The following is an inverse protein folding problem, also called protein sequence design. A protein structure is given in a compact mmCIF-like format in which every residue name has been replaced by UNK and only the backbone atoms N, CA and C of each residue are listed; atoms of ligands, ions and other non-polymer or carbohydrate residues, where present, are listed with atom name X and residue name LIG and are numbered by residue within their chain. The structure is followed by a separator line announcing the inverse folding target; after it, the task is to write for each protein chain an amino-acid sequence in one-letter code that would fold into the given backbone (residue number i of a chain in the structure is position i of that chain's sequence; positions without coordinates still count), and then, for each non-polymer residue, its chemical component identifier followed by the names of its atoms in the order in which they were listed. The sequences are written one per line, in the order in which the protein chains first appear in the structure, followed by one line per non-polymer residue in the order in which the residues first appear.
data_IF_014257525699
#
_entry.id   IF_014257525699
#
_cell.length_a   1.000
_cell.length_b   1.000
_cell.length_c   1.000
_cell.angle_alpha   90.00
_cell.angle_beta   90.00
_cell.angle_gamma   90.00
#
_symmetry.space_group_name_H-M   'P 1'
#
loop_
_entity.id
_entity.type
_entity.pdbx_description
1 polymer ?
#
# COMPACT_ATOMS: atom_id res chain seq x y z
N UNK A 1 -14.18 -36.59 -4.97
CA UNK A 1 -13.18 -35.73 -5.78
C UNK A 1 -14.13 -34.53 -6.01
N UNK A 2 -13.71 -33.55 -5.29
CA UNK A 2 -14.34 -31.97 -5.21
C UNK A 2 -13.25 -31.35 -6.03
N UNK A 3 -14.18 -30.14 -6.77
CA UNK A 3 -13.30 -29.45 -7.49
C UNK A 3 -12.85 -28.41 -6.54
N UNK A 4 -12.42 -28.75 -5.29
CA UNK A 4 -11.60 -28.39 -3.95
C UNK A 4 -9.80 -28.78 -3.82
N UNK A 5 -9.80 -29.94 -4.62
CA UNK A 5 -8.28 -30.24 -4.43
C UNK A 5 -7.89 -30.38 -5.83
N UNK A 6 -7.95 -29.47 -6.91
CA UNK A 6 -7.11 -28.89 -7.38
C UNK A 6 -6.75 -27.83 -7.29
N UNK A 7 -6.74 -27.02 -6.42
CA UNK A 7 -5.99 -25.82 -6.15
C UNK A 7 -4.83 -26.06 -5.07
N UNK A 8 -4.69 -27.66 -4.55
CA UNK A 8 -2.89 -27.70 -3.89
C UNK A 8 -2.05 -27.49 -4.36
N UNK A 9 -1.41 -27.55 -5.99
CA UNK A 9 0.10 -27.23 -6.20
C UNK A 9 0.26 -26.58 -7.04
N UNK A 10 -0.05 -25.08 -6.79
CA UNK A 10 0.53 -24.41 -7.85
C UNK A 10 1.88 -24.36 -7.45
N UNK A 11 2.93 -25.06 -7.84
CA UNK A 11 4.35 -24.65 -8.47
C UNK A 11 4.61 -23.38 -7.98
N UNK A 12 5.39 -22.93 -7.38
CA UNK A 12 5.52 -21.45 -7.39
C UNK A 12 5.37 -20.75 -8.16
N UNK A 13 4.46 -19.71 -8.45
CA UNK A 13 3.55 -18.85 -9.72
C UNK A 13 4.62 -19.03 -10.54
N UNK A 14 4.46 -19.49 -11.91
CA UNK A 14 5.40 -19.24 -12.81
C UNK A 14 5.28 -17.81 -13.43
N UNK A 15 4.21 -16.73 -12.84
CA UNK A 15 4.43 -15.17 -12.65
C UNK A 15 5.27 -14.44 -12.63
N UNK A 16 5.57 -14.85 -10.91
CA UNK A 16 6.75 -14.17 -10.05
C UNK A 16 7.97 -14.81 -10.47
N UNK A 17 8.14 -15.93 -10.86
CA UNK A 17 9.63 -16.51 -11.51
C UNK A 17 10.00 -15.47 -12.61
N UNK A 18 9.21 -14.78 -13.43
CA UNK A 18 9.41 -13.69 -14.62
C UNK A 18 9.91 -11.78 -13.62
N UNK A 19 9.82 -11.67 -12.25
CA UNK A 19 9.81 -10.26 -12.02
C UNK A 19 11.11 -10.15 -12.04
N UNK A 20 12.22 -10.87 -11.59
CA UNK A 20 14.05 -10.60 -11.81
C UNK A 20 13.76 -9.80 -13.33
N UNK A 21 13.61 -10.59 -14.88
CA UNK A 21 13.76 -10.50 -15.68
C UNK A 21 12.95 -9.22 -16.23
N UNK A 22 11.44 -9.15 -15.87
CA UNK A 22 10.84 -7.89 -16.00
C UNK A 22 11.66 -6.25 -14.97
N UNK A 23 12.08 -6.60 -14.20
CA UNK A 23 12.80 -6.09 -13.50
C UNK A 23 13.82 -5.23 -13.64
N UNK A 24 14.90 -6.00 -14.43
CA UNK A 24 16.18 -5.83 -15.27
C UNK A 24 15.66 -5.05 -16.71
N UNK A 25 15.16 -5.57 -17.08
CA UNK A 25 13.94 -5.28 -18.70
C UNK A 25 13.76 -3.70 -18.51
N UNK A 26 13.68 -3.54 -17.55
CA UNK A 26 13.16 -1.80 -16.74
C UNK A 26 14.31 -1.12 -17.08
N UNK A 27 15.39 -1.53 -16.53
CA UNK A 27 16.71 -0.61 -15.67
C UNK A 27 16.43 -0.27 -14.36
N UNK A 28 15.46 -0.86 -13.25
CA UNK A 28 14.73 -0.47 -12.46
C UNK A 28 16.11 -0.94 -11.27
N UNK A 29 16.40 -0.10 -10.06
CA UNK A 29 17.42 -0.18 -8.92
C UNK A 29 16.62 -1.27 -7.88
N UNK A 30 15.16 -0.62 -8.08
CA UNK A 30 14.49 -1.03 -6.70
C UNK A 30 13.76 -2.51 -7.17
N UNK A 31 14.39 -3.28 -5.86
CA UNK A 31 13.94 -5.17 -6.48
C UNK A 31 15.27 -5.91 -7.06
N UNK A 32 16.37 -5.13 -7.25
CA UNK A 32 17.64 -6.11 -7.48
C UNK A 32 18.73 -5.63 -5.59
N UNK A 33 18.67 -6.53 -5.08
CA UNK A 33 18.34 -8.34 -5.50
C UNK A 33 16.99 -8.57 -4.98
N UNK A 34 15.99 -9.56 -5.57
CA UNK A 34 14.99 -9.71 -5.24
C UNK A 34 14.89 -11.34 -5.05
N UNK A 35 14.60 -10.88 -3.72
CA UNK A 35 14.47 -12.50 -2.69
C UNK A 35 13.00 -12.92 -2.90
N UNK A 36 12.88 -14.36 -3.33
CA UNK A 36 11.67 -15.06 -3.17
C UNK A 36 11.11 -16.11 -2.31
N UNK A 37 10.64 -16.06 -1.65
CA UNK A 37 10.12 -17.35 -1.12
C UNK A 37 8.67 -17.57 -1.06
N UNK A 38 8.43 -18.94 -0.84
CA UNK A 38 7.01 -19.45 -0.63
C UNK A 38 6.23 -18.99 0.16
N UNK A 39 6.93 -19.58 1.54
CA UNK A 39 6.11 -19.08 3.02
C UNK A 39 7.38 -17.77 3.41
N UNK A 40 7.06 -17.17 4.18
CA UNK A 40 7.57 -16.67 5.76
C UNK A 40 7.03 -16.07 6.78
N UNK A 41 7.05 -15.45 7.81
CA UNK A 41 6.32 -15.51 8.56
C UNK A 41 6.05 -13.66 8.47
N UNK A 42 6.84 -12.67 8.04
CA UNK A 42 6.66 -11.66 7.41
C UNK A 42 7.56 -10.73 6.25
N UNK A 43 7.83 -10.19 5.42
CA UNK A 43 8.39 -10.13 4.19
C UNK A 43 9.07 -8.48 5.07
N UNK A 44 8.48 -7.89 6.25
CA UNK A 44 8.59 -6.62 6.96
C UNK A 44 10.05 -6.80 7.56
N UNK A 45 10.15 -8.62 8.16
CA UNK A 45 11.04 -9.01 9.11
C UNK A 45 12.40 -9.76 8.11
N UNK A 46 12.08 -10.05 7.43
CA UNK A 46 12.78 -10.88 6.37
C UNK A 46 13.91 -9.52 5.92
N UNK A 47 13.16 -8.05 5.54
CA UNK A 47 13.52 -6.71 5.17
C UNK A 47 14.65 -6.39 6.10
N UNK A 48 14.29 -5.91 7.21
CA UNK A 48 14.55 -6.02 8.45
C UNK A 48 15.80 -6.51 9.10
N UNK A 49 16.24 -8.42 8.77
CA UNK A 49 16.90 -8.97 9.18
C UNK A 49 18.08 -8.84 7.36
N UNK A 50 17.89 -8.38 6.46
CA UNK A 50 18.58 -8.31 5.73
C UNK A 50 19.29 -6.56 5.38
N UNK A 51 18.69 -5.56 5.94
CA UNK A 51 19.23 -4.48 6.32
C UNK A 51 20.19 -4.36 7.17
N UNK A 52 20.00 -5.75 8.50
CA UNK A 52 21.02 -5.61 8.90
C UNK A 52 22.10 -6.23 8.99
N UNK A 53 22.10 -7.53 8.10
CA UNK A 53 22.95 -7.96 7.20
C UNK A 53 23.91 -7.14 6.17
N UNK A 54 23.78 -6.01 5.88
CA UNK A 54 23.92 -5.12 4.69
C UNK A 54 23.66 -5.09 3.37
N UNK A 55 22.04 -5.67 3.61
CA UNK A 55 21.97 -5.58 1.91
C UNK A 55 21.45 -4.10 1.36
N UNK A 56 21.56 -3.77 0.33
CA UNK A 56 21.57 -2.99 -0.27
C UNK A 56 19.79 -1.95 -0.34
N UNK A 57 20.21 -1.07 -0.95
CA UNK A 57 18.74 -0.09 -1.15
C UNK A 57 18.30 -0.79 -2.12
N UNK A 58 17.17 -0.84 -2.25
CA UNK A 58 16.68 -1.85 -3.15
C UNK A 58 16.04 -2.96 -3.00
N UNK A 59 17.20 -3.55 -2.32
CA UNK A 59 16.87 -5.28 -1.50
C UNK A 59 14.88 -5.51 -1.82
N UNK A 60 14.42 -6.61 -2.19
CA UNK A 60 13.07 -6.54 -1.76
C UNK A 60 13.01 -8.12 -1.76
N UNK A 61 12.03 -8.06 -0.94
CA UNK A 61 11.71 -9.41 -0.31
C UNK A 61 9.89 -9.72 -0.71
N UNK A 62 9.64 -11.07 -1.71
CA UNK A 62 8.32 -11.47 -1.73
C UNK A 62 7.97 -12.83 -1.34
N UNK A 63 7.04 -12.79 -0.74
CA UNK A 63 6.24 -14.32 -0.22
C UNK A 63 4.93 -14.54 -1.11
N UNK A 64 5.13 -15.77 -1.20
CA UNK A 64 3.35 -16.10 -1.76
C UNK A 64 2.20 -16.59 -0.69
N UNK A 65 3.14 -16.65 0.55
CA UNK A 65 2.14 -16.18 1.91
C UNK A 65 3.34 -15.63 3.17
N UNK A 66 2.22 -15.55 3.87
CA UNK A 66 3.03 -15.01 5.09
C UNK A 66 2.03 -15.47 6.35
N UNK A 67 2.58 -16.18 7.13
CA UNK A 67 2.26 -17.00 8.39
C UNK A 67 1.65 -15.69 9.45
N UNK A 68 2.22 -14.40 9.72
CA UNK A 68 2.36 -13.49 10.83
C UNK A 68 2.39 -12.55 10.03
N UNK A 69 1.46 -12.07 8.80
CA UNK A 69 1.67 -10.68 7.83
C UNK A 69 0.95 -9.57 9.08
N UNK A 70 1.49 -8.52 8.66
CA UNK A 70 1.28 -7.45 9.94
C UNK A 70 0.12 -6.33 9.03
N UNK A 71 -0.07 -5.59 9.49
CA UNK A 71 -1.09 -4.37 9.03
C UNK A 71 -0.78 -3.30 10.61
N UNK A 72 -1.00 -1.84 10.25
CA UNK A 72 -0.80 -1.37 11.47
C UNK A 72 -1.58 -1.85 12.39
N UNK A 73 -1.21 -0.74 13.91
CA UNK A 73 -1.41 -1.00 15.14
C UNK A 73 -2.43 -2.91 15.38
N UNK A 74 -0.84 -3.35 15.01
CA UNK A 74 -1.43 -5.08 15.37
C UNK A 74 -2.39 -5.91 14.82
N UNK A 75 -3.11 -5.39 13.93
CA UNK A 75 -3.99 -5.83 12.69
C UNK A 75 -2.87 -6.40 11.64
N UNK A 76 -4.27 -8.03 11.39
CA UNK A 76 -3.30 -9.52 10.92
C UNK A 76 -3.69 -8.44 9.23
N UNK A 77 -2.91 -8.66 8.35
CA UNK A 77 -3.05 -9.12 7.04
C UNK A 77 -3.04 -10.80 6.34
N UNK A 78 -4.48 -11.05 5.94
CA UNK A 78 -4.70 -12.21 5.67
C UNK A 78 -4.80 -11.69 4.59
N UNK A 79 -4.29 -13.26 3.87
CA UNK A 79 -3.54 -13.30 2.38
C UNK A 79 -3.38 -14.78 2.12
N UNK A 80 -4.58 -15.06 1.43
CA UNK A 80 -4.41 -16.83 0.20
C UNK A 80 -3.13 -17.07 -0.30
N UNK A 81 -2.42 -17.94 0.05
CA UNK A 81 -1.65 -18.21 -1.56
C UNK A 81 -1.31 -18.32 -2.62
N UNK A 82 -0.78 -17.67 -3.37
CA UNK A 82 -0.79 -17.69 -4.65
C UNK A 82 -1.69 -16.18 -5.11
N UNK A 83 -2.64 -15.60 -4.46
CA UNK A 83 -3.50 -14.75 -5.20
C UNK A 83 -3.18 -13.18 -5.09
N UNK A 84 -1.77 -12.82 -3.98
CA UNK A 84 -1.55 -11.80 -3.89
C UNK A 84 -0.28 -11.26 -4.03
N UNK A 85 0.29 -9.76 -4.11
CA UNK A 85 1.86 -9.54 -4.18
C UNK A 85 2.18 -9.22 -2.37
N UNK A 86 2.39 -10.19 -2.33
CA UNK A 86 3.47 -9.68 -0.44
C UNK A 86 4.51 -9.22 -0.42
N UNK A 87 4.87 -8.23 -0.64
CA UNK A 87 6.72 -7.71 -0.30
C UNK A 87 6.88 -6.70 0.09
N UNK A 88 8.35 -6.41 0.68
CA UNK A 88 8.86 -5.22 1.08
C UNK A 88 10.15 -5.07 1.21
N UNK A 89 10.17 -3.88 0.45
CA UNK A 89 11.53 -3.08 -0.15
C UNK A 89 12.29 -2.28 1.13
N UNK A 90 13.41 -2.71 0.94
CA UNK A 90 14.48 -1.80 1.53
C UNK A 90 15.34 -0.68 1.14
N UNK A 91 14.71 -0.01 1.92
CA UNK A 91 14.69 1.81 1.19
C UNK A 91 16.14 2.44 2.58
N UNK A 92 17.44 3.17 1.82
CA UNK A 92 18.24 3.43 2.94
C UNK A 92 18.52 5.19 2.12
N UNK A 93 17.40 6.32 2.88
CA UNK A 93 17.44 7.08 2.35
C UNK A 93 18.02 8.56 2.37
N UNK A 94 18.70 8.09 4.50
CA UNK A 94 18.92 9.17 4.44
C UNK A 94 18.47 10.15 5.12
N UNK A 95 16.85 10.42 5.56
CA UNK A 95 16.28 11.79 5.34
C UNK A 95 16.26 11.67 7.41
N UNK A 96 15.77 12.91 7.48
CA UNK A 96 15.13 13.07 9.30
C UNK A 96 13.96 11.82 9.55
N UNK A 97 13.86 11.44 10.64
CA UNK A 97 12.48 10.62 11.13
C UNK A 97 11.29 11.13 10.80
N UNK A 98 11.21 12.98 11.00
CA UNK A 98 9.71 13.40 10.20
C UNK A 98 9.28 13.32 9.33
N UNK A 99 10.65 12.85 8.16
CA UNK A 99 9.78 12.37 7.10
C UNK A 99 9.35 10.94 6.34
N UNK A 100 9.41 10.19 7.46
CA UNK A 100 9.24 8.75 7.22
C UNK A 100 7.58 8.37 7.38
N UNK A 101 6.85 8.59 8.15
CA UNK A 101 5.66 8.85 8.06
C UNK A 101 4.60 8.91 6.85
N UNK A 102 5.25 10.42 6.29
CA UNK A 102 4.43 10.68 5.17
C UNK A 102 4.82 9.79 3.58
N UNK A 103 5.80 8.79 3.76
CA UNK A 103 6.13 7.90 2.72
C UNK A 103 5.21 6.95 2.23
N UNK A 104 4.37 6.69 3.32
CA UNK A 104 3.31 5.56 3.32
C UNK A 104 2.09 5.82 2.62
N UNK A 105 2.31 7.16 2.39
CA UNK A 105 1.28 7.73 1.20
C UNK A 105 1.78 7.84 0.18
N UNK A 106 3.52 8.06 -0.02
CA UNK A 106 3.91 7.97 -1.51
C UNK A 106 4.07 6.65 -1.52
N UNK A 107 4.57 5.34 -1.41
CA UNK A 107 4.21 4.31 -1.53
C UNK A 107 2.81 3.87 -1.57
N UNK A 108 1.70 4.66 -1.46
CA UNK A 108 0.43 4.29 -1.75
C UNK A 108 -0.29 4.96 -3.09
N UNK A 109 0.41 6.02 -3.49
CA UNK A 109 0.41 6.63 -4.54
C UNK A 109 0.94 5.77 -5.48
N UNK A 110 2.24 5.34 -5.63
CA UNK A 110 3.02 4.12 -6.73
C UNK A 110 1.90 2.77 -6.56
N UNK A 111 1.43 2.40 -5.44
CA UNK A 111 0.70 1.22 -5.88
C UNK A 111 -0.84 1.77 -6.31
N UNK A 112 -1.19 2.55 -6.34
CA UNK A 112 -2.60 3.45 -7.17
C UNK A 112 -2.32 3.12 -8.33
N UNK A 113 -1.20 4.36 -8.64
CA UNK A 113 -0.93 3.61 -10.17
C UNK A 113 -0.86 2.86 -10.76
N UNK A 114 -0.05 1.76 -10.00
CA UNK A 114 0.00 0.11 -10.73
C UNK A 114 -1.29 -0.51 -10.77
N UNK A 115 -2.19 -0.25 -10.01
CA UNK A 115 -3.44 -0.81 -9.63
C UNK A 115 -4.13 -0.20 -10.56
N UNK A 116 -4.19 0.94 -11.03
CA UNK A 116 -5.21 1.73 -12.34
C UNK A 116 -4.69 1.48 -13.56
N UNK A 117 -3.12 1.23 -13.79
CA UNK A 117 -2.51 0.56 -15.11
C UNK A 117 -3.78 -0.74 -15.40
N UNK A 118 -3.30 -1.91 -14.23
CA UNK A 118 -4.12 -3.24 -14.37
C UNK A 118 -5.35 -3.33 -14.53
N UNK A 119 -5.90 -2.20 -13.95
CA UNK A 119 -7.56 -2.04 -14.62
C UNK A 119 -7.76 -1.31 -15.75
N UNK A 120 -7.07 -0.78 -16.05
CA UNK A 120 -6.94 -0.10 -17.72
C UNK A 120 -7.56 1.45 -17.23
N UNK A 121 -7.74 2.39 -18.05
CA UNK A 121 -7.44 3.88 -17.90
C UNK A 121 -9.08 4.03 -17.88
N UNK A 122 -10.06 3.47 -18.11
CA UNK A 122 -11.40 4.10 -17.88
C UNK A 122 -11.56 3.67 -16.10
N UNK A 123 -10.98 3.55 -14.96
CA UNK A 123 -10.81 2.90 -14.25
C UNK A 123 -9.73 3.68 -13.24
N UNK A 124 -9.56 4.67 -13.48
CA UNK A 124 -8.27 5.45 -13.29
C UNK A 124 -8.90 6.57 -11.72
N UNK A 125 -9.77 6.57 -12.42
CA UNK A 125 -10.74 7.53 -11.10
C UNK A 125 -11.45 6.72 -9.69
N UNK A 126 -11.75 5.50 -10.26
CA UNK A 126 -12.19 4.65 -9.08
C UNK A 126 -10.70 4.04 -7.96
N UNK A 127 -9.93 4.53 -8.49
CA UNK A 127 -8.63 4.13 -7.69
C UNK A 127 -8.24 5.30 -7.12
N UNK A 128 -7.83 5.34 -5.48
CA UNK A 128 -7.70 6.05 -4.61
C UNK A 128 -7.02 5.93 -3.63
N UNK A 129 -5.92 6.78 -3.06
CA UNK A 129 -5.16 6.66 -1.81
C UNK A 129 -6.31 7.05 -0.59
N UNK A 130 -6.27 6.36 0.32
CA UNK A 130 -7.01 6.58 1.90
C UNK A 130 -6.08 6.98 2.74
N UNK A 131 -5.96 8.06 3.33
CA UNK A 131 -5.03 8.00 4.48
C UNK A 131 -5.04 7.88 5.82
N UNK A 132 -4.07 6.88 6.28
CA UNK A 132 -3.02 6.59 6.45
C UNK A 132 -2.24 6.46 5.22
N UNK A 133 -2.66 4.92 4.65
CA UNK A 133 -1.86 3.92 4.25
C UNK A 133 -2.54 3.10 3.35
N UNK A 134 -3.94 3.21 3.04
CA UNK A 134 -4.31 1.93 2.28
C UNK A 134 -5.06 2.52 0.83
N UNK A 135 -4.78 1.81 -0.24
CA UNK A 135 -5.26 2.12 -1.61
C UNK A 135 -6.98 1.39 -1.70
N UNK A 136 -7.77 2.28 -2.00
CA UNK A 136 -9.15 1.31 -2.17
C UNK A 136 -9.11 1.82 -4.14
N UNK A 137 -10.31 1.02 -4.67
CA UNK A 137 -11.14 0.85 -5.63
C UNK A 137 -12.43 0.77 -5.47
N UNK A 138 -13.41 1.95 -5.93
CA UNK A 138 -14.98 1.67 -5.40
C UNK A 138 -15.08 1.62 -3.79
N UNK A 139 -13.98 2.44 -2.62
CA UNK A 139 -14.15 2.68 -1.89
C UNK A 139 -13.46 1.08 -1.12
N UNK A 140 -13.50 0.26 -1.32
CA UNK A 140 -13.13 -1.17 -1.19
C UNK A 140 -11.57 -1.24 -0.88
N UNK A 141 -10.67 -1.68 0.03
CA UNK A 141 -9.39 -1.78 0.02
C UNK A 141 -8.74 -2.90 -1.03
N UNK A 142 -7.89 -2.74 -1.72
CA UNK A 142 -7.18 -2.98 -3.03
C UNK A 142 -5.56 -3.21 -2.28
N UNK A 143 -5.14 -2.91 -1.27
CA UNK A 143 -4.12 -2.89 -0.65
C UNK A 143 -4.04 -1.86 0.32
N UNK A 144 -3.19 -2.26 1.46
CA UNK A 144 -2.03 -1.68 2.37
C UNK A 144 -1.35 -1.84 2.26
N UNK A 145 -0.32 -0.38 3.09
CA UNK A 145 0.93 -0.36 3.54
C UNK A 145 1.84 0.49 4.46
N UNK A 146 2.58 -0.62 4.88
CA UNK A 146 3.05 -0.72 5.84
C UNK A 146 4.68 -0.24 6.40
N UNK A 147 4.68 0.69 6.85
CA UNK A 147 6.25 1.24 6.33
C UNK A 147 6.74 1.81 7.99
N UNK A 148 7.82 0.96 8.31
CA UNK A 148 8.72 0.80 9.42
C UNK A 148 10.64 0.79 8.93
N UNK A 149 11.17 1.50 10.31
CA UNK A 149 12.39 2.56 9.98
C UNK A 149 13.26 2.51 11.25
N UNK A 150 14.23 2.28 11.02
CA UNK A 150 15.56 2.37 12.47
C UNK A 150 15.95 3.20 11.89
N UNK A 151 16.55 3.85 13.33
CA UNK A 151 17.22 4.83 13.79
C UNK A 151 18.77 4.46 14.29
N UNK A 152 19.36 5.49 13.85
CA UNK A 152 20.87 5.23 14.06
C UNK A 152 21.43 6.55 14.60
N UNK A 153 20.89 7.06 15.99
CA UNK A 153 21.01 8.28 16.71
C UNK A 153 19.99 9.51 15.77
N UNK A 154 19.89 10.06 15.42
CA UNK A 154 19.54 11.10 15.02
C UNK A 154 18.64 10.51 13.29
N UNK A 155 19.69 10.03 12.75
CA UNK A 155 19.39 9.50 11.59
C UNK A 155 18.85 8.41 11.44
N UNK A 156 17.22 8.57 10.27
CA UNK A 156 17.29 6.87 9.62
C UNK A 156 18.15 6.55 9.03
N UNK A 157 18.73 4.88 9.85
CA UNK A 157 19.10 3.97 9.46
C UNK A 157 18.78 3.49 7.82
N UNK A 158 17.55 3.08 8.17
CA UNK A 158 16.77 2.46 6.92
C UNK A 158 14.92 2.61 6.96
N UNK A 159 14.73 2.83 6.12
CA UNK A 159 13.33 1.78 5.95
C UNK A 159 12.73 1.01 5.56
N UNK A 160 11.52 0.40 6.13
CA UNK A 160 11.11 -0.67 4.86
C UNK A 160 9.96 -0.47 5.02
N UNK A 161 9.70 -0.29 3.49
CA UNK A 161 8.18 -0.43 2.51
C UNK A 161 7.36 -1.77 2.35
N UNK A 162 6.48 -2.46 3.60
CA UNK A 162 5.70 -3.57 3.37
C UNK A 162 4.89 -3.13 2.53
N UNK A 163 4.46 -4.12 1.77
CA UNK A 163 2.87 -3.56 0.41
C UNK A 163 2.10 -4.97 0.18
N UNK A 164 1.09 -5.06 0.61
CA UNK A 164 -0.07 -6.38 0.50
C UNK A 164 -0.81 -5.52 -0.77
N UNK A 165 -0.47 -5.88 -1.69
CA UNK A 165 -1.94 -5.77 -2.79
C UNK A 165 -2.76 -7.23 -3.02
N UNK A 166 -3.84 -6.98 -2.99
CA UNK A 166 -4.62 -8.20 -3.53
C UNK A 166 -4.88 -8.11 -4.95
N UNK A 167 -4.61 -9.12 -5.98
CA UNK A 167 -4.38 -9.22 -7.03
C UNK A 167 -5.43 -10.35 -7.92
N UNK A 168 -5.19 -11.46 -7.41
CA UNK A 168 -5.91 -12.27 -8.60
C UNK A 168 -6.96 -13.10 -7.67
N UNK A 169 -7.37 -13.28 -6.22
CA UNK A 169 -8.21 -13.21 -5.41
C UNK A 169 -10.01 -12.91 -6.17
N UNK A 170 -10.36 -13.88 -6.58
CA UNK A 170 -12.00 -13.88 -7.44
C UNK A 170 -12.87 -14.12 -6.09
N UNK A 171 -12.61 -14.40 -4.70
CA UNK A 171 -13.39 -14.15 -3.54
C UNK A 171 -12.80 -14.47 -2.16
N UNK A 172 -13.39 -13.44 -1.41
CA UNK A 172 -13.35 -12.82 -0.22
C UNK A 172 -13.63 -13.57 1.18
N UNK A 173 -12.79 -13.77 2.31
CA UNK A 173 -14.15 -14.18 3.34
C UNK A 173 -15.40 -13.17 3.40
N UNK A 174 -16.44 -13.35 3.69
CA UNK A 174 -17.88 -12.67 3.54
C UNK A 174 -17.48 -11.74 4.69
N UNK A 175 -16.76 -11.68 5.90
CA UNK A 175 -16.37 -10.47 6.92
C UNK A 175 -15.80 -9.57 6.23
N UNK A 176 -14.59 -9.80 5.22
CA UNK A 176 -14.37 -8.60 4.20
C UNK A 176 -14.43 -8.14 3.51
N UNK A 177 -15.26 -9.00 2.24
CA UNK A 177 -16.26 -9.00 1.16
C UNK A 177 -16.91 -7.32 1.02
N UNK A 178 -17.33 -6.83 2.20
CA UNK A 178 -18.13 -5.83 1.92
C UNK A 178 -16.68 -4.28 2.36
N UNK A 179 -15.66 -4.90 2.81
CA UNK A 179 -14.51 -3.67 2.72
C UNK A 179 -13.26 -3.63 2.15
N UNK A 180 -13.05 -5.27 1.34
CA UNK A 180 -12.03 -5.32 0.81
C UNK A 180 -12.46 -6.02 -0.62
N UNK A 181 -11.32 -5.69 -1.66
CA UNK A 181 -11.62 -6.28 -2.69
C UNK A 181 -10.17 -6.72 -3.58
N UNK A 182 -10.41 -6.99 -5.07
CA UNK A 182 -8.84 -7.46 -5.46
C UNK A 182 -8.71 -7.11 -6.99
N UNK A 183 -7.80 -6.79 -7.70
CA UNK A 183 -7.69 -6.23 -8.93
C UNK A 183 -8.98 -7.04 -10.28
N UNK A 184 -9.03 -8.79 -9.84
CA UNK A 184 -9.35 -9.24 -10.61
C UNK A 184 -10.81 -8.95 -10.02
N UNK A 185 -11.12 -8.87 -8.94
CA UNK A 185 -12.98 -8.62 -8.72
C UNK A 185 -13.14 -7.65 -9.04
N UNK A 186 -12.36 -6.25 -9.35
CA UNK A 186 -12.55 -4.92 -10.48
C UNK A 186 -12.80 -5.38 -11.60
N UNK A 187 -12.69 -6.08 -12.07
CA UNK A 187 -12.42 -6.63 -13.56
C UNK A 187 -11.35 -6.31 -14.45
N UNK A 188 -10.17 -6.40 -13.63
CA UNK A 188 -8.86 -6.65 -14.63
C UNK A 188 -8.82 -7.91 -14.97
N UNK A 189 -8.36 -8.22 -16.37
CA UNK A 189 -8.14 -9.42 -16.71
C UNK A 189 -6.39 -9.33 -17.70
N UNK A 190 -5.98 -11.03 -17.50
CA UNK A 190 -4.74 -10.82 -18.39
C UNK A 190 -3.48 -10.23 -16.98
N UNK A 191 -4.03 -10.47 -15.45
CA UNK A 191 -3.15 -9.72 -14.51
C UNK A 191 -1.79 -10.81 -14.41
N UNK A 192 -0.88 -10.44 -14.70
CA UNK A 192 0.83 -10.71 -13.67
C UNK A 192 0.81 -10.05 -12.81
N UNK A 193 1.37 -10.43 -11.62
CA UNK A 193 1.80 -10.22 -10.76
C UNK A 193 3.23 -9.67 -10.35
N UNK A 194 3.99 -10.07 -11.38
CA UNK A 194 5.18 -9.66 -11.80
C UNK A 194 5.61 -8.24 -12.45
N UNK A 195 4.41 -8.41 -13.68
CA UNK A 195 3.66 -6.73 -14.08
C UNK A 195 3.70 -6.05 -13.06
N UNK A 196 2.63 -6.02 -12.10
CA UNK A 196 2.41 -4.93 -11.25
C UNK A 196 3.22 -4.85 -10.49
N UNK A 197 4.15 -5.47 -9.95
CA UNK A 197 5.24 -5.72 -8.78
C UNK A 197 6.30 -4.79 -9.51
N UNK A 198 6.62 -4.77 -10.50
CA UNK A 198 7.63 -3.78 -11.73
C UNK A 198 6.80 -2.83 -12.26
N UNK A 199 5.81 -2.21 -12.08
CA UNK A 199 4.77 -0.89 -11.90
C UNK A 199 5.08 -0.66 -10.60
N UNK A 200 4.83 -0.88 -9.57
CA UNK A 200 5.06 -0.64 -8.31
C UNK A 200 6.54 -0.08 -7.68
N UNK A 201 7.24 -1.21 -8.09
CA UNK A 201 8.92 -0.19 -7.72
C UNK A 201 9.44 0.46 -8.97
N UNK A 202 8.74 0.42 -9.93
CA UNK A 202 9.11 2.14 -11.07
C UNK A 202 8.34 3.27 -10.40
N UNK A 203 7.34 2.75 -9.34
CA UNK A 203 6.67 3.86 -9.07
C UNK A 203 7.24 4.86 -8.04
N UNK A 204 7.88 3.99 -6.80
CA UNK A 204 8.78 4.16 -5.97
C UNK A 204 9.84 4.25 -5.84
N UNK A 205 10.41 4.22 -6.96
CA UNK A 205 11.87 4.71 -7.55
C UNK A 205 11.75 5.90 -8.10
N UNK A 206 10.37 6.32 -8.92
CA UNK A 206 10.65 7.78 -9.20
C UNK A 206 10.23 8.50 -7.98
N UNK A 207 9.41 7.96 -7.14
CA UNK A 207 8.62 9.47 -6.03
C UNK A 207 9.38 9.32 -4.49
N UNK A 208 9.91 8.37 -4.17
CA UNK A 208 10.14 8.05 -2.63
C UNK A 208 11.28 8.54 -2.07
N UNK A 209 12.57 8.28 -2.58
CA UNK A 209 13.61 9.11 -2.81
C UNK A 209 13.62 10.49 -2.68
N UNK A 210 12.80 11.62 -3.46
CA UNK A 210 12.59 12.65 -3.86
C UNK A 210 11.56 13.34 -2.32
N UNK A 211 10.72 12.61 -2.25
CA UNK A 211 9.72 12.33 -0.97
C UNK A 211 10.49 12.75 0.25
N UNK A 212 11.48 11.77 0.29
CA UNK A 212 12.26 11.50 1.46
C UNK A 212 13.14 13.14 1.76
N UNK A 213 13.78 13.31 0.76
CA UNK A 213 14.59 14.54 0.70
C UNK A 213 13.94 15.66 0.43
N UNK A 214 13.06 15.93 0.39
CA UNK A 214 12.20 17.32 -0.26
C UNK A 214 10.86 17.51 0.13
N UNK A 215 10.14 16.24 0.67
CA UNK A 215 8.69 16.35 1.09
C UNK A 215 7.86 15.78 0.29
N UNK A 216 6.75 16.14 0.56
CA UNK A 216 5.83 15.79 -0.39
C UNK A 216 4.95 16.73 -1.46
N UNK A 217 5.92 17.83 -1.63
CA UNK A 217 5.52 19.20 -2.28
C UNK A 217 5.38 18.50 -3.93
N UNK A 218 6.05 17.47 -4.36
CA UNK A 218 6.41 17.02 -5.92
C UNK A 218 5.24 16.00 -6.72
N UNK A 219 5.30 15.68 -5.35
CA UNK A 219 3.95 14.29 -5.68
C UNK A 219 2.24 15.29 -5.12
N UNK A 220 2.69 16.47 -4.01
CA UNK A 220 1.22 16.55 -3.30
C UNK A 220 0.18 16.51 -4.63
N UNK A 221 0.35 17.38 -5.73
CA UNK A 221 -0.83 17.14 -6.76
C UNK A 221 -1.33 16.07 -6.97
N UNK A 222 -0.68 15.38 -7.22
CA UNK A 222 -1.38 13.64 -7.15
C UNK A 222 -1.75 12.95 -6.27
N UNK A 223 -1.24 13.48 -4.87
CA UNK A 223 -2.19 12.93 -3.82
C UNK A 223 -2.95 13.20 -3.79
N UNK A 224 -3.43 14.51 -3.84
CA UNK A 224 -4.50 15.10 -3.43
C UNK A 224 -6.00 15.12 -4.63
N UNK A 225 -5.50 14.99 -6.16
CA UNK A 225 -6.29 14.60 -7.35
C UNK A 225 -6.74 12.84 -6.78
N UNK A 226 -6.40 12.08 -6.16
CA UNK A 226 -6.61 10.34 -5.54
C UNK A 226 -7.14 10.56 -4.27
N UNK A 227 -7.20 11.57 -3.50
CA UNK A 227 -7.45 11.36 -1.86
C UNK A 227 -8.69 11.08 -1.50
N UNK A 228 -9.14 9.82 -0.94
CA UNK A 228 -9.97 9.17 -0.94
C UNK A 228 -11.26 9.98 -0.05
N UNK A 229 -10.67 10.46 0.73
CA UNK A 229 -11.36 11.50 1.86
C UNK A 229 -11.57 12.69 1.96
N UNK A 230 -11.29 13.60 0.76
CA UNK A 230 -11.31 14.77 0.40
C UNK A 230 -12.40 15.09 0.07
N UNK A 231 -13.04 16.05 0.74
CA UNK A 231 -14.25 16.35 0.90
C UNK A 231 -15.85 15.61 1.56
N UNK A 232 -15.41 14.01 1.86
CA UNK A 232 -15.91 12.92 2.43
C UNK A 232 -16.15 14.00 3.88
N UNK A 233 -17.38 12.90 4.33
CA UNK A 233 -17.74 12.85 6.05
C UNK A 233 -17.11 12.04 6.45
N UNK A 234 -16.13 12.28 7.68
CA UNK A 234 -15.35 11.01 8.25
C UNK A 234 -15.59 11.26 9.64
N UNK A 235 -14.99 9.91 10.18
CA UNK A 235 -15.17 9.78 11.79
C UNK A 235 -13.44 8.90 12.30
N UNK A 236 -12.94 9.12 13.38
CA UNK A 236 -11.57 8.89 13.80
C UNK A 236 -12.47 7.19 14.32
N UNK A 237 -11.41 6.41 14.80
CA UNK A 237 -11.92 5.28 15.53
C UNK A 237 -11.16 5.03 16.88
N UNK A 238 -10.05 6.19 17.02
CA UNK A 238 -9.40 5.93 18.14
C UNK A 238 -9.71 7.01 19.18
N UNK A 239 -10.74 8.51 18.36
CA UNK A 239 -10.62 9.99 18.89
C UNK A 239 -12.40 10.35 18.81
N UNK A 240 -12.57 11.02 19.24
CA UNK A 240 -14.09 11.53 19.62
C UNK A 240 -14.03 12.52 17.99
N UNK A 241 -12.91 12.73 16.95
CA UNK A 241 -12.91 13.44 15.87
C UNK A 241 -14.08 13.42 14.89
N UNK A 242 -15.04 14.02 14.48
CA UNK A 242 -15.62 13.77 13.53
C UNK A 242 -15.68 15.33 12.32
N UNK A 243 -15.95 15.49 11.26
CA UNK A 243 -15.46 16.29 10.46
C UNK A 243 -16.20 16.01 8.91
N UNK A 244 -15.34 16.60 8.25
CA UNK A 244 -15.11 17.00 6.46
C UNK A 244 -13.32 16.44 6.24
N UNK A 245 -12.85 15.83 5.71
CA UNK A 245 -11.74 15.79 5.04
C UNK A 245 -11.64 16.96 3.99
N UNK A 246 -10.43 18.00 4.66
CA UNK A 246 -10.01 18.88 3.85
C UNK A 246 -8.51 17.94 2.64
N UNK A 247 -8.29 17.65 2.53
CA UNK A 247 -6.66 16.91 1.79
C UNK A 247 -5.91 16.81 3.28
N UNK A 248 -4.68 16.73 2.20
CA UNK A 248 -3.79 16.20 3.05
C UNK A 248 -2.55 17.34 3.16
N UNK A 249 -2.30 17.67 3.90
CA UNK A 249 -1.25 18.62 3.92
C UNK A 249 0.51 18.30 3.04
N UNK A 250 1.26 19.02 3.19
CA UNK A 250 2.86 18.79 2.83
C UNK A 250 3.31 17.83 3.64
N UNK A 251 2.69 18.04 4.67
CA UNK A 251 3.86 16.88 5.72
C UNK A 251 2.66 16.08 5.99
N UNK A 252 2.01 15.36 5.28
CA UNK A 252 1.37 14.82 4.85
C UNK A 252 0.16 14.09 5.90
N UNK A 253 -0.14 15.11 7.19
CA UNK A 253 -1.47 15.03 7.87
C UNK A 253 -2.24 15.11 7.08
N UNK A 254 -3.41 14.07 7.74
CA UNK A 254 -4.67 15.02 7.22
C UNK A 254 -5.43 15.85 7.70
N UNK A 255 -6.10 17.01 7.32
CA UNK A 255 -6.84 17.75 7.61
C UNK A 255 -8.46 17.33 7.54
N UNK A 256 -9.09 18.03 8.70
CA UNK A 256 -10.48 17.63 9.03
C UNK A 256 -10.85 18.59 9.38
N UNK A 257 -12.03 19.44 8.99
CA UNK A 257 -12.72 20.35 9.40
C UNK A 257 -14.01 19.84 9.93
N UNK A 258 -13.99 20.41 11.31
CA UNK A 258 -14.77 20.05 12.64
C UNK A 258 -16.28 20.89 12.14
N UNK A 259 -17.61 20.69 12.81
CA UNK A 259 -18.69 21.53 12.85
C UNK A 259 -18.44 22.59 13.61
N UNK A 260 -18.25 23.10 13.88
CA UNK A 260 -17.45 24.54 14.46
C UNK A 260 -16.55 25.29 13.38
N UNK A 261 -16.18 24.92 12.25
CA UNK A 261 -15.73 25.46 11.56
C UNK A 261 -14.04 25.49 11.49
N UNK A 262 -13.68 24.71 12.51
CA UNK A 262 -11.81 24.54 13.01
C UNK A 262 -11.44 23.43 12.04
N UNK A 263 -10.00 23.50 11.55
CA UNK A 263 -9.36 22.63 10.68
C UNK A 263 -8.22 22.28 11.94
N UNK A 264 -8.81 20.52 12.02
CA UNK A 264 -7.49 20.12 12.62
C UNK A 264 -6.82 19.27 12.19
N UNK A 265 -5.73 19.02 11.93
CA UNK A 265 -4.33 18.52 11.64
C UNK A 265 -4.22 17.50 12.66
N UNK A 266 -4.55 15.95 11.64
CA UNK A 266 -4.65 14.60 11.88
C UNK A 266 -3.07 13.89 11.37
N UNK A 267 -2.44 13.93 13.03
CA UNK A 267 -0.90 12.88 12.67
C UNK A 267 -0.86 11.64 12.30
N UNK A 268 -1.55 11.18 13.27
CA UNK A 268 -1.57 9.58 13.00
C UNK A 268 -3.68 9.31 13.56
N UNK A 269 -3.26 7.49 13.68
CA UNK A 269 -4.46 7.51 13.95
C UNK A 269 -5.12 6.31 12.79
N UNK A 270 -6.87 6.39 12.76
CA UNK A 270 -7.33 5.90 11.91
C UNK A 270 -8.60 6.67 11.46
N UNK A 271 -9.28 7.11 9.82
CA UNK A 271 -10.40 7.63 10.09
C UNK A 271 -11.20 6.49 8.51
N UNK A 272 -12.58 6.70 9.42
CA UNK A 272 -13.34 5.66 8.46
C UNK A 272 -14.41 7.05 7.68
N UNK A 273 -14.77 6.99 6.39
CA UNK A 273 -15.42 7.33 5.85
C UNK A 273 -17.37 6.95 6.38
N UNK A 274 -17.84 8.12 6.77
CA UNK A 274 -19.33 7.80 7.31
C UNK A 274 -20.29 7.44 6.33
N UNK A 275 -20.92 6.47 6.42
CA UNK A 275 -22.31 6.32 5.60
C UNK A 275 -22.79 8.36 5.17
N UNK A 276 -23.46 8.16 4.27
CA UNK A 276 -24.28 9.55 4.17
C UNK A 276 -25.65 8.94 4.33
N UNK A 277 -26.07 9.61 5.25
CA UNK A 277 -27.12 9.51 6.18
C UNK A 277 -28.01 10.33 5.04
N UNK A 278 -29.22 9.48 4.44
CA UNK A 278 -30.09 10.68 3.33
C UNK A 278 -31.05 11.01 4.43
N UNK A 279 -30.47 12.86 4.52
CA UNK A 279 -31.21 13.80 5.28
C UNK A 279 -32.70 13.27 5.23
N UNK A 280 -33.43 13.02 6.40
CA UNK A 280 -34.78 12.74 6.28
C UNK A 280 -35.26 14.06 5.94
N UNK A 281 -36.05 14.59 4.92
CA UNK A 281 -36.83 15.27 4.95
C UNK A 281 -37.86 15.23 6.23
N UNK A 282 -38.23 16.27 6.21
CA UNK A 282 -38.86 16.53 7.64
C UNK A 282 -40.07 17.75 7.09
#
# INVERSE_FOLDING_TARGET
MTAAEEHGERAFAADLARAPAIIAARGLGLGAPLVVTEETASTNDDAKRGARHGSPHGATWLAESQTAGRGRQGRVWISPRGDNLLFSVLLRLGCPPARVPPLSLVCGLAVRDAVAKALGPAHDADVVVKWPNDVLVRGKKVAGILVESALSGAKVEYVIAGIGINVLGRSLPDELSAVATSIALEGGVDLDRAVVLADVLAGLERDVALAAERGLGLVHARLSKHDALAGRAVESTDSPLRGTGCGIDLEGRLLVRTADGTVTKVTAGELRLRPVTAAREG
#
